data_IF_941165081524
#
_entry.id   IF_941165081524
#
_cell.length_a   1.000
_cell.length_b   1.000
_cell.length_c   1.000
_cell.angle_alpha   90.00
_cell.angle_beta   90.00
_cell.angle_gamma   90.00
#
_symmetry.space_group_name_H-M   'P 1'
#
loop_
_entity.id
_entity.type
_entity.pdbx_description
1 polymer ?
#
# COMPACT_ATOMS: atom_id res chain seq x y z
N UNK A 1 -10.62 0.75 20.74
CA UNK A 1 -9.39 0.58 19.26
C UNK A 1 -10.44 -0.68 18.31
N UNK A 2 -10.58 -1.50 18.77
CA UNK A 2 -10.75 -2.43 17.38
C UNK A 2 -11.96 -2.58 16.56
N UNK A 3 -13.52 -1.19 17.44
CA UNK A 3 -14.21 -0.92 16.85
C UNK A 3 -14.37 0.10 15.81
N UNK A 4 -13.10 1.09 16.49
CA UNK A 4 -13.22 2.16 15.62
C UNK A 4 -12.34 1.66 14.14
N UNK A 5 -11.78 0.40 13.87
CA UNK A 5 -11.14 -0.29 13.01
C UNK A 5 -12.34 -0.59 11.99
N UNK A 6 -13.07 -1.90 13.02
CA UNK A 6 -14.25 -2.30 11.83
C UNK A 6 -14.92 -0.89 11.22
N UNK A 7 -15.37 -0.17 11.90
CA UNK A 7 -16.03 1.40 11.27
C UNK A 7 -15.39 1.56 10.06
N UNK A 8 -13.67 1.73 10.38
CA UNK A 8 -13.14 2.46 8.96
C UNK A 8 -13.72 1.47 7.89
N UNK A 9 -13.14 0.03 8.38
CA UNK A 9 -13.35 -1.34 7.15
C UNK A 9 -14.29 -0.82 6.38
N UNK A 10 -15.85 -0.99 7.26
CA UNK A 10 -17.28 -1.17 6.96
C UNK A 10 -17.12 0.17 6.20
N UNK A 11 -16.77 1.64 6.00
CA UNK A 11 -16.49 2.48 5.60
C UNK A 11 -16.14 2.53 4.41
N UNK A 12 -15.11 1.56 3.93
CA UNK A 12 -14.06 1.47 2.77
C UNK A 12 -14.97 0.95 1.98
N UNK A 13 -15.45 -0.31 2.75
CA UNK A 13 -16.54 -1.18 1.86
C UNK A 13 -17.85 -0.47 1.37
N UNK A 14 -18.29 0.04 2.02
CA UNK A 14 -19.07 1.02 1.44
C UNK A 14 -19.03 2.30 -0.02
N UNK A 15 -17.83 2.51 0.35
CA UNK A 15 -17.64 3.50 -0.69
C UNK A 15 -16.88 3.09 -2.21
N UNK A 16 -16.49 1.21 -2.05
CA UNK A 16 -16.58 0.70 -3.17
C UNK A 16 -17.62 0.37 -3.73
N UNK A 17 -18.37 0.05 -3.07
CA UNK A 17 -20.20 -0.55 -3.67
C UNK A 17 -20.73 0.70 -3.99
N UNK A 18 -20.40 2.07 -3.78
CA UNK A 18 -21.08 3.10 -4.32
C UNK A 18 -19.79 3.82 -5.57
N UNK A 19 -19.01 2.79 -5.35
CA UNK A 19 -17.77 3.78 -6.98
C UNK A 19 -18.05 5.06 -6.40
N UNK A 20 -17.41 5.68 -5.51
CA UNK A 20 -16.65 6.68 -4.77
C UNK A 20 -15.57 6.42 -4.06
N UNK A 21 -14.91 6.26 -4.24
CA UNK A 21 -13.45 5.72 -3.63
C UNK A 21 -12.74 7.00 -2.99
N UNK A 22 -13.37 8.11 -3.34
CA UNK A 22 -12.29 9.51 -3.24
C UNK A 22 -12.62 10.00 -1.51
N UNK A 23 -14.60 9.24 -1.73
CA UNK A 23 -14.88 9.75 -0.11
C UNK A 23 -14.38 8.67 0.94
N UNK A 24 -13.57 8.22 0.87
CA UNK A 24 -13.02 7.04 2.02
C UNK A 24 -11.51 7.53 2.06
N UNK A 25 -10.94 8.20 1.23
CA UNK A 25 -9.46 8.87 1.41
C UNK A 25 -8.85 9.68 2.80
N UNK A 26 -10.01 11.03 2.62
CA UNK A 26 -9.86 11.81 4.10
C UNK A 26 -10.08 10.91 5.18
N UNK A 27 -11.15 10.92 5.40
CA UNK A 27 -11.41 10.04 6.79
C UNK A 27 -10.41 8.71 6.68
N UNK A 28 -10.34 7.88 6.39
CA UNK A 28 -8.85 6.91 6.36
C UNK A 28 -7.70 7.17 6.88
N UNK A 29 -7.15 8.54 5.93
CA UNK A 29 -6.08 8.84 6.55
C UNK A 29 -6.02 9.65 7.84
N UNK A 30 -7.21 10.18 8.16
CA UNK A 30 -7.50 10.69 9.61
C UNK A 30 -7.43 9.41 10.52
N UNK A 31 -8.18 8.96 10.07
CA UNK A 31 -8.09 6.83 11.51
C UNK A 31 -6.47 6.84 11.24
N UNK A 32 -5.65 6.67 10.29
CA UNK A 32 -4.60 6.52 9.89
C UNK A 32 -3.62 6.96 11.32
N UNK A 33 -3.25 7.95 10.95
CA UNK A 33 -3.18 9.07 11.74
C UNK A 33 -2.83 8.90 13.04
N UNK A 34 -4.83 8.79 13.50
CA UNK A 34 -5.33 8.72 14.88
C UNK A 34 -4.84 7.63 15.75
N UNK A 35 -4.55 6.58 14.91
CA UNK A 35 -4.39 5.36 15.16
C UNK A 35 -3.46 4.38 15.29
N UNK A 36 -2.64 4.64 14.83
CA UNK A 36 -1.26 4.42 14.85
C UNK A 36 -0.88 4.81 16.23
N UNK A 37 0.27 3.90 16.88
CA UNK A 37 0.84 3.88 18.32
C UNK A 37 2.09 4.96 18.10
N UNK A 38 2.91 4.51 16.57
CA UNK A 38 3.81 5.33 16.29
C UNK A 38 3.48 5.30 14.97
N UNK A 39 4.55 6.65 14.54
CA UNK A 39 4.70 6.78 12.94
C UNK A 39 5.61 5.48 12.68
N UNK A 40 6.03 4.57 13.36
CA UNK A 40 7.10 3.12 12.53
C UNK A 40 6.25 2.16 12.71
N UNK A 41 4.69 2.23 12.90
CA UNK A 41 3.98 1.05 13.22
C UNK A 41 2.79 0.64 12.08
N UNK A 42 2.88 -0.23 11.12
CA UNK A 42 1.64 -0.14 10.26
C UNK A 42 0.78 -1.07 10.79
N UNK A 43 -0.54 -0.41 10.55
CA UNK A 43 -2.09 -0.82 10.69
C UNK A 43 -2.50 -1.10 9.87
N UNK A 44 -3.05 -2.38 9.96
CA UNK A 44 -4.05 -2.70 8.79
C UNK A 44 -4.95 -1.56 8.06
N UNK A 45 -5.13 -0.40 8.12
CA UNK A 45 -5.89 0.87 7.49
C UNK A 45 -4.56 1.39 6.57
N UNK A 46 -3.33 1.33 7.02
CA UNK A 46 -3.15 1.28 5.83
C UNK A 46 -2.98 0.71 4.19
N UNK A 47 -2.78 -0.24 4.21
CA UNK A 47 -3.31 -0.42 3.03
C UNK A 47 -4.58 -0.11 2.28
N UNK A 48 -5.76 -0.15 3.20
CA UNK A 48 -7.12 0.28 2.88
C UNK A 48 -7.09 1.72 2.37
N UNK A 49 -6.24 2.53 3.02
CA UNK A 49 -6.10 3.97 2.58
C UNK A 49 -5.58 3.97 1.63
N UNK A 50 -4.47 3.41 1.28
CA UNK A 50 -3.58 3.50 -0.02
C UNK A 50 -4.27 2.55 -1.34
N UNK A 51 -5.23 1.58 -1.30
CA UNK A 51 -6.31 1.14 -2.10
C UNK A 51 -6.86 2.07 -2.61
N UNK A 52 -7.97 2.96 -1.50
CA UNK A 52 -8.37 3.74 -1.84
C UNK A 52 -7.68 4.81 -2.74
N UNK A 53 -6.79 5.58 -1.85
CA UNK A 53 -6.01 6.40 -2.92
C UNK A 53 -5.50 6.28 -4.36
N UNK A 54 -5.34 4.41 -4.67
CA UNK A 54 -4.74 4.48 -5.73
C UNK A 54 -6.12 4.37 -6.59
N UNK A 55 -7.20 4.20 -6.35
CA UNK A 55 -8.60 4.02 -6.95
C UNK A 55 -9.44 5.00 -7.29
N UNK A 56 -9.17 6.08 -6.49
CA UNK A 56 -9.54 7.17 -6.88
C UNK A 56 -8.57 8.43 -7.56
N UNK A 57 -7.10 7.87 -7.77
CA UNK A 57 -5.50 8.69 -8.59
C UNK A 57 -5.23 9.45 -7.41
N UNK A 58 -5.85 9.60 -6.61
CA UNK A 58 -4.94 10.57 -5.75
C UNK A 58 -3.51 10.17 -4.98
N UNK A 59 -2.60 10.14 -5.78
CA UNK A 59 -1.34 9.41 -5.79
C UNK A 59 -0.76 10.45 -4.56
N UNK A 60 -0.22 11.43 -4.84
CA UNK A 60 -0.05 12.28 -3.88
C UNK A 60 -0.38 12.46 -2.65
N UNK A 61 -1.74 12.15 -1.98
CA UNK A 61 -2.02 11.82 -0.54
C UNK A 61 -1.97 10.36 -0.34
N UNK A 62 -2.15 9.13 -1.24
CA UNK A 62 -1.02 8.62 -0.74
C UNK A 62 0.65 8.31 -0.16
N UNK A 63 1.02 9.14 -1.02
CA UNK A 63 2.89 9.50 -1.10
C UNK A 63 2.99 9.85 0.20
N UNK A 64 2.00 10.69 1.04
CA UNK A 64 2.15 11.69 2.26
C UNK A 64 2.59 10.22 3.79
N UNK A 65 2.46 9.33 3.67
CA UNK A 65 2.30 8.41 4.62
C UNK A 65 3.18 7.06 4.32
N UNK A 66 3.41 6.87 2.68
CA UNK A 66 4.50 6.15 2.33
C UNK A 66 6.01 6.62 2.32
N UNK A 67 6.30 8.49 2.68
CA UNK A 67 7.55 9.21 3.17
C UNK A 67 7.82 8.66 4.53
N UNK A 68 7.05 8.43 5.45
CA UNK A 68 7.34 7.37 6.79
C UNK A 68 7.79 6.30 6.70
N UNK A 69 8.78 6.09 7.57
CA UNK A 69 9.58 4.81 7.65
C UNK A 69 9.06 3.79 9.12
N UNK A 70 8.58 2.84 8.30
CA UNK A 70 7.55 2.16 8.99
C UNK A 70 8.81 0.48 9.76
N UNK A 71 8.80 0.09 10.42
CA UNK A 71 9.76 -0.53 11.38
C UNK A 71 8.81 -1.71 12.01
N UNK A 72 7.92 -1.88 12.47
CA UNK A 72 6.77 -2.58 13.13
C UNK A 72 6.22 -3.03 12.31
N UNK A 73 5.96 -4.41 12.22
CA UNK A 73 4.70 -4.91 11.49
C UNK A 73 4.00 -6.07 12.28
N UNK A 74 2.61 -5.93 12.84
CA UNK A 74 1.58 -7.45 13.66
C UNK A 74 1.64 -8.46 12.77
N UNK A 75 1.02 -8.24 11.45
CA UNK A 75 1.01 -9.38 10.77
C UNK A 75 1.67 -9.19 9.45
N UNK A 76 1.95 -10.31 8.42
CA UNK A 76 2.90 -10.57 7.06
C UNK A 76 2.20 -9.61 6.24
N UNK A 77 0.42 -10.01 6.21
CA UNK A 77 -0.25 -9.96 5.20
C UNK A 77 -0.71 -8.10 5.20
N UNK A 78 -0.19 -7.53 6.24
CA UNK A 78 -0.42 -6.24 5.72
C UNK A 78 0.67 -5.46 5.29
N UNK A 79 2.18 -5.96 5.54
CA UNK A 79 3.39 -5.27 4.85
C UNK A 79 3.13 -5.67 3.36
N UNK A 80 2.53 -7.15 2.77
CA UNK A 80 2.51 -7.57 1.01
C UNK A 80 1.75 -6.04 0.92
N UNK A 81 0.44 -5.96 1.06
CA UNK A 81 -0.44 -5.10 0.87
C UNK A 81 -0.35 -3.91 0.55
N UNK A 82 0.81 -3.39 1.39
CA UNK A 82 1.20 -1.78 1.90
C UNK A 82 2.08 -1.44 1.10
N UNK A 83 3.22 -2.64 0.91
CA UNK A 83 4.17 -2.43 -0.09
C UNK A 83 3.80 -2.66 -1.37
N UNK A 84 3.08 -3.86 -1.55
CA UNK A 84 2.48 -3.57 -3.38
C UNK A 84 1.57 -2.16 -3.79
N UNK A 85 0.90 -1.75 -2.96
CA UNK A 85 0.02 -0.51 -2.84
C UNK A 85 1.12 0.68 -2.83
N UNK A 86 2.17 0.26 -2.04
CA UNK A 86 3.09 1.64 -2.23
C UNK A 86 4.18 1.86 -3.70
N UNK A 87 4.35 0.74 -4.18
CA UNK A 87 4.69 0.35 -5.33
C UNK A 87 3.96 0.66 -6.91
N UNK A 88 2.60 0.65 -7.15
CA UNK A 88 1.56 1.40 -8.05
C UNK A 88 1.48 2.67 -7.87
N UNK A 89 1.56 3.24 -6.63
CA UNK A 89 1.12 4.55 -6.25
C UNK A 89 2.71 5.32 -6.71
N UNK A 90 4.08 4.62 -6.41
CA UNK A 90 4.82 5.08 -6.91
C UNK A 90 5.53 5.00 -8.25
N UNK A 91 4.23 4.05 -9.05
CA UNK A 91 4.54 4.13 -10.48
C UNK A 91 3.95 4.77 -10.71
N UNK A 92 2.71 5.32 -10.48
CA UNK A 92 1.73 6.06 -10.84
C UNK A 92 1.93 7.87 -11.07
N UNK A 93 3.64 8.00 -10.16
CA UNK A 93 4.12 9.42 -9.89
C UNK A 93 5.48 9.24 -10.35
N UNK A 94 5.67 8.11 -11.46
CA UNK A 94 6.72 7.78 -12.02
C UNK A 94 8.25 8.07 -10.87
N UNK A 95 8.30 7.41 -9.72
CA UNK A 95 9.38 7.11 -9.09
C UNK A 95 10.27 5.98 -9.01
N UNK A 96 9.92 5.73 -10.03
CA UNK A 96 10.33 4.48 -10.44
C UNK A 96 11.22 3.52 -9.44
N UNK A 97 12.35 3.99 -8.47
CA UNK A 97 13.33 3.72 -7.93
C UNK A 97 12.87 3.12 -6.73
N UNK A 98 12.06 4.20 -6.31
CA UNK A 98 10.75 4.18 -4.94
C UNK A 98 10.13 2.47 -5.49
N UNK A 99 9.68 3.13 -6.21
CA UNK A 99 8.73 1.65 -6.95
C UNK A 99 9.39 0.34 -6.74
N UNK A 100 10.64 0.40 -7.40
CA UNK A 100 10.87 -1.35 -7.28
C UNK A 100 11.43 -1.38 -5.79
N UNK A 101 12.09 -0.71 -4.87
CA UNK A 101 11.96 -0.47 -3.53
C UNK A 101 10.80 -1.55 -2.77
N UNK A 102 10.02 -1.05 -3.01
CA UNK A 102 8.41 -1.23 -2.15
C UNK A 102 7.98 -2.72 -3.25
N UNK A 103 8.73 -2.85 -4.17
CA UNK A 103 7.95 -3.71 -4.92
C UNK A 103 8.98 -4.81 -4.65
N UNK A 104 9.96 -4.99 -4.01
CA UNK A 104 11.29 -5.63 -3.94
C UNK A 104 10.98 -6.26 -2.48
N UNK A 105 10.34 -5.48 -1.39
CA UNK A 105 10.13 -5.92 -0.28
C UNK A 105 9.11 -6.79 -0.05
N UNK A 106 7.71 -6.83 -0.89
CA UNK A 106 6.96 -8.12 -1.24
C UNK A 106 7.55 -9.15 -1.78
N UNK A 107 8.45 -9.29 -3.10
CA UNK A 107 9.14 -10.08 -3.45
C UNK A 107 9.97 -11.24 -2.67
N UNK A 108 10.92 -10.28 -1.73
CA UNK A 108 11.40 -11.16 -1.02
C UNK A 108 11.29 -11.74 0.76
N UNK A 109 10.31 -10.97 1.20
CA UNK A 109 9.18 -11.10 1.93
C UNK A 109 9.45 -12.65 2.50
N UNK A 110 9.53 -13.82 3.74
CA UNK A 110 9.04 -14.60 3.97
C UNK A 110 7.97 -14.97 3.19
N UNK A 111 7.56 -16.03 3.02
CA UNK A 111 6.62 -16.78 2.50
C UNK A 111 5.73 -18.55 2.65
N UNK A 112 4.85 -18.85 3.37
CA UNK A 112 5.05 -20.54 3.76
C UNK A 112 4.55 -21.04 2.90
N UNK A 113 3.06 -19.80 2.37
CA UNK A 113 2.24 -20.65 0.96
C UNK A 113 2.71 -19.09 -0.21
N UNK A 114 2.47 -19.44 -1.59
CA UNK A 114 2.63 -18.65 -2.37
C UNK A 114 1.19 -17.73 -2.80
N UNK A 115 1.07 -16.61 -2.41
CA UNK A 115 0.17 -15.93 -2.74
C UNK A 115 0.02 -14.64 -3.84
N UNK A 116 -1.10 -14.24 -4.59
CA UNK A 116 -1.25 -13.39 -5.61
C UNK A 116 -0.76 -12.32 -5.44
N UNK A 117 -0.57 -11.55 -4.41
CA UNK A 117 -0.20 -10.21 -4.43
C UNK A 117 1.43 -10.09 -5.15
N UNK A 118 2.28 -11.40 -4.18
CA UNK A 118 3.32 -11.75 -4.54
C UNK A 118 4.01 -11.79 -6.16
N UNK A 119 3.24 -12.57 -6.95
CA UNK A 119 3.00 -12.97 -7.87
C UNK A 119 3.00 -11.57 -8.75
N UNK A 120 1.72 -10.65 -8.59
CA UNK A 120 1.73 -9.54 -9.12
C UNK A 120 2.65 -8.59 -9.45
N UNK A 121 3.50 -8.51 -8.00
CA UNK A 121 4.15 -7.95 -7.53
C UNK A 121 5.81 -8.22 -8.17
N UNK A 122 5.84 -9.42 -8.56
CA UNK A 122 6.99 -9.44 -9.01
C UNK A 122 7.08 -9.48 -10.63
N UNK A 123 5.73 -9.88 -10.73
CA UNK A 123 5.50 -9.19 -13.11
C UNK A 123 5.84 -7.93 -13.04
N UNK A 124 5.05 -6.50 -11.74
CA UNK A 124 5.83 -5.43 -12.14
C UNK A 124 7.23 -4.92 -11.80
N UNK A 125 7.73 -5.68 -10.62
CA UNK A 125 8.99 -5.44 -10.35
C UNK A 125 9.91 -5.46 -11.51
N UNK A 126 9.71 -6.28 -12.49
CA UNK A 126 10.30 -6.29 -13.43
C UNK A 126 10.08 -5.66 -14.74
N UNK A 127 8.61 -5.31 -15.12
CA UNK A 127 8.61 -4.06 -15.67
C UNK A 127 9.15 -2.64 -15.42
N UNK A 128 8.92 -2.46 -14.19
CA UNK A 128 9.60 -1.40 -13.68
C UNK A 128 10.89 -1.36 -13.91
N UNK A 129 11.96 -2.27 -13.65
CA UNK A 129 13.16 -2.69 -13.86
C UNK A 129 13.88 -2.59 -15.07
N UNK A 130 12.73 -2.78 -16.34
CA UNK A 130 13.20 -2.65 -17.17
C UNK A 130 12.87 -0.83 -17.91
N UNK A 131 11.93 -0.40 -16.87
CA UNK A 131 11.66 0.95 -17.59
C UNK A 131 12.63 1.79 -16.76
N UNK A 132 13.32 1.53 -15.47
CA UNK A 132 13.92 2.80 -14.89
C UNK A 132 15.55 1.98 -15.37
N UNK A 133 15.81 0.38 -15.68
CA UNK A 133 17.29 0.62 -15.79
C UNK A 133 17.51 -0.10 -17.35
N UNK A 134 16.87 -0.58 -17.80
CA UNK A 134 16.74 -0.67 -19.25
C UNK A 134 16.98 -2.44 -18.83
N UNK A 135 17.19 -2.94 -18.14
CA UNK A 135 17.51 -4.35 -17.77
C UNK A 135 16.85 -5.19 -16.81
N UNK A 136 16.90 -6.20 -16.45
CA UNK A 136 15.76 -7.22 -15.43
C UNK A 136 17.10 -6.90 -14.38
N UNK A 137 17.03 -6.59 -13.07
CA UNK A 137 17.63 -7.28 -12.00
C UNK A 137 17.11 -8.38 -11.83
N UNK A 138 17.63 -9.50 -11.66
CA UNK A 138 17.68 -10.78 -12.02
C UNK A 138 17.73 -11.52 -13.07
#
# INVERSE_FOLDING_TARGET
>A
MFAVISVCKRLKDQVMQLQLPIQGVAPLRTAVRKLQSSSEHLTSLHSDFLLLCLLSKCYKTGLSILEEDIYEVDQPKELFLYCYYGGMINIGLKRFRKALEFLHNVVTAPMTNLNAIAIEAYKKYILVSLIHNGQRIF
#
